data_IF_494431194741
#
_entry.id   IF_494431194741
#
_cell.length_a   1.000
_cell.length_b   1.000
_cell.length_c   1.000
_cell.angle_alpha   90.00
_cell.angle_beta   90.00
_cell.angle_gamma   90.00
#
_symmetry.space_group_name_H-M   'P 1'
#
loop_
_entity.id
_entity.type
_entity.pdbx_description
1 polymer ?
#
# COMPACT_ATOMS: atom_id res chain seq x y z
N UNK A 1 25.95 23.48 20.80
CA UNK A 1 25.44 23.01 19.43
C UNK A 1 26.00 21.57 19.67
N UNK A 2 24.66 20.62 20.03
CA UNK A 2 24.67 19.67 20.29
C UNK A 2 24.89 19.00 18.81
N UNK A 3 25.37 17.67 18.61
CA UNK A 3 25.77 17.02 17.62
C UNK A 3 25.02 16.15 17.11
N UNK A 4 23.77 17.12 16.04
CA UNK A 4 22.33 16.50 15.54
C UNK A 4 22.33 15.28 15.16
N UNK A 5 24.16 15.27 14.56
CA UNK A 5 24.49 13.51 13.93
C UNK A 5 24.18 12.42 14.44
N UNK A 6 23.21 12.00 15.50
CA UNK A 6 23.24 10.56 16.00
C UNK A 6 22.37 9.47 14.83
N UNK A 7 23.51 8.63 14.75
CA UNK A 7 22.58 7.46 13.42
C UNK A 7 22.29 6.51 14.42
N UNK A 8 20.60 6.37 14.51
CA UNK A 8 19.90 5.06 15.21
C UNK A 8 20.21 4.23 14.58
N UNK A 9 20.68 3.48 14.89
CA UNK A 9 21.11 1.83 14.18
C UNK A 9 19.79 1.29 14.87
N UNK A 10 19.32 -0.06 13.63
CA UNK A 10 18.32 -0.82 14.12
C UNK A 10 18.86 -1.45 15.44
N UNK A 11 18.21 -2.25 16.24
CA UNK A 11 18.05 -2.54 17.04
C UNK A 11 19.30 -4.46 16.78
N UNK A 12 19.68 -4.99 17.44
CA UNK A 12 21.01 -6.13 17.18
C UNK A 12 19.74 -6.83 16.19
N UNK A 13 20.22 -7.32 14.91
CA UNK A 13 19.13 -8.38 14.31
C UNK A 13 18.68 -9.44 14.85
N UNK A 14 18.03 -9.76 14.95
CA UNK A 14 17.09 -11.35 15.59
C UNK A 14 17.68 -12.12 14.51
N UNK A 15 17.51 -13.66 15.05
CA UNK A 15 17.88 -14.99 13.70
C UNK A 15 16.18 -14.47 12.99
N UNK A 16 15.35 -14.11 13.16
CA UNK A 16 14.27 -13.74 12.11
C UNK A 16 14.67 -12.66 11.22
N UNK A 17 15.65 -11.50 11.41
CA UNK A 17 15.85 -10.42 10.52
C UNK A 17 17.26 -10.99 9.66
N UNK A 18 17.27 -12.04 9.92
CA UNK A 18 18.42 -12.51 9.05
C UNK A 18 17.91 -12.97 7.46
N UNK A 19 16.64 -12.88 7.38
CA UNK A 19 16.09 -13.32 6.38
C UNK A 19 15.06 -12.30 5.62
N UNK A 20 14.74 -11.01 6.91
CA UNK A 20 13.80 -9.85 6.08
C UNK A 20 14.85 -8.66 5.48
N UNK A 21 14.26 -9.16 3.78
CA UNK A 21 15.05 -8.47 2.73
C UNK A 21 13.56 -7.51 1.89
N UNK A 22 14.30 -6.22 1.72
CA UNK A 22 13.43 -5.19 1.03
C UNK A 22 13.94 -5.36 -0.13
N UNK A 23 13.49 -5.35 -1.14
CA UNK A 23 14.16 -5.39 -2.60
C UNK A 23 14.21 -3.98 -3.27
N UNK A 24 13.23 -3.23 -3.07
CA UNK A 24 12.84 -1.74 -3.77
C UNK A 24 11.08 -1.61 -3.30
N UNK A 25 10.86 0.24 -3.73
CA UNK A 25 9.28 0.54 -3.23
C UNK A 25 8.61 -0.63 -4.79
N UNK A 26 7.73 -0.70 -4.63
CA UNK A 26 6.91 -1.40 -5.75
C UNK A 26 6.29 -0.71 -6.67
N UNK A 27 5.03 -0.07 -5.25
CA UNK A 27 4.35 1.24 -6.05
C UNK A 27 4.17 1.88 -4.88
N UNK A 28 3.26 3.18 -5.43
CA UNK A 28 3.08 4.03 -4.54
C UNK A 28 1.71 4.40 -4.46
N UNK A 29 0.68 4.07 -3.62
CA UNK A 29 -0.62 4.43 -3.71
C UNK A 29 -1.34 5.32 -3.22
N UNK A 30 -2.03 6.39 -3.94
CA UNK A 30 -2.57 7.81 -3.81
C UNK A 30 -3.86 7.61 -3.81
N UNK A 31 -4.10 8.26 -2.49
CA UNK A 31 -5.90 8.47 -2.36
C UNK A 31 -6.40 9.98 -3.11
N UNK A 32 -7.30 9.77 -3.69
CA UNK A 32 -7.57 11.51 -5.34
C UNK A 32 -8.54 11.43 -4.70
N UNK A 33 -9.12 13.06 -4.76
CA UNK A 33 -11.03 12.66 -4.56
C UNK A 33 -11.07 13.11 -5.89
N UNK A 34 -10.56 13.05 -7.09
CA UNK A 34 -10.77 12.63 -8.83
C UNK A 34 -9.63 11.97 -9.30
N UNK A 35 -10.94 10.83 -9.95
CA UNK A 35 -9.72 9.87 -10.41
C UNK A 35 -9.18 10.42 -11.82
N UNK A 36 -10.23 10.28 -12.38
CA UNK A 36 -9.97 11.13 -14.32
C UNK A 36 -8.96 12.09 -14.03
N UNK A 37 -9.26 13.30 -13.23
CA UNK A 37 -8.22 14.70 -13.04
C UNK A 37 -7.08 13.97 -12.58
N UNK A 38 -6.87 12.88 -11.94
CA UNK A 38 -5.38 12.42 -11.81
C UNK A 38 -5.24 12.04 -12.53
N UNK A 39 -5.56 10.66 -13.51
CA UNK A 39 -4.99 10.16 -14.45
C UNK A 39 -4.59 11.43 -15.62
N UNK A 40 -5.22 12.11 -15.72
CA UNK A 40 -5.16 13.32 -16.84
C UNK A 40 -3.49 14.07 -16.01
N UNK A 41 -3.33 14.08 -15.03
CA UNK A 41 -2.15 14.99 -13.91
C UNK A 41 -1.07 13.73 -14.63
N UNK A 42 -1.13 12.78 -14.01
CA UNK A 42 0.24 11.72 -14.32
C UNK A 42 0.59 11.48 -15.47
N UNK A 43 -0.64 11.43 -16.80
CA UNK A 43 -0.43 11.53 -18.09
C UNK A 43 0.30 12.18 -18.98
N UNK A 44 -0.63 13.59 -19.27
CA UNK A 44 -0.47 14.35 -19.82
C UNK A 44 0.93 15.54 -19.25
N UNK A 45 1.16 15.70 -17.69
CA UNK A 45 1.94 16.42 -17.41
C UNK A 45 3.10 15.82 -16.93
N UNK A 46 2.60 14.70 -16.62
CA UNK A 46 4.04 13.61 -15.70
C UNK A 46 4.31 12.35 -16.75
N UNK A 47 3.78 12.40 -17.68
CA UNK A 47 4.29 11.50 -18.87
C UNK A 47 4.01 9.71 -18.68
N UNK A 48 3.21 9.71 -17.29
CA UNK A 48 2.68 8.35 -17.30
C UNK A 48 2.00 7.72 -18.33
N UNK A 49 1.95 6.38 -18.58
CA UNK A 49 1.09 5.20 -18.87
C UNK A 49 0.02 4.77 -18.30
N UNK A 50 -1.20 5.45 -18.58
CA UNK A 50 -2.42 4.51 -18.10
C UNK A 50 -1.93 2.81 -18.45
N UNK A 51 -1.71 2.27 -17.65
CA UNK A 51 -1.55 0.71 -17.80
C UNK A 51 -3.27 -0.24 -17.63
N UNK A 52 -4.10 0.14 -16.51
CA UNK A 52 -5.18 -0.53 -16.29
C UNK A 52 -5.77 0.41 -15.17
N UNK A 53 -7.51 0.11 -15.41
CA UNK A 53 -8.47 0.73 -14.44
C UNK A 53 -9.07 -0.16 -14.14
N UNK A 54 -9.56 -0.40 -12.39
CA UNK A 54 -10.31 -1.27 -11.85
C UNK A 54 -11.23 -0.70 -11.17
N UNK A 55 -12.52 -1.31 -11.05
CA UNK A 55 -13.62 -0.85 -10.20
C UNK A 55 -13.77 -2.15 -9.18
N UNK A 56 -13.67 -2.05 -8.09
CA UNK A 56 -13.84 -3.06 -7.19
C UNK A 56 -15.36 -2.15 -6.14
N UNK A 57 -15.96 -3.21 -6.27
CA UNK A 57 -17.75 -2.96 -5.54
C UNK A 57 -17.05 -4.49 -4.27
N UNK A 58 -17.05 -4.05 -2.76
CA UNK A 58 -17.05 -4.42 -1.37
C UNK A 58 -18.64 -4.87 -1.07
N UNK A 59 -18.97 -5.44 -0.09
CA UNK A 59 -20.21 -5.36 0.06
C UNK A 59 -21.02 -4.12 0.81
N UNK A 60 -20.04 -3.48 1.40
CA UNK A 60 -20.57 -1.83 1.31
C UNK A 60 -20.21 -0.65 1.13
N UNK A 61 -18.77 -0.93 0.51
CA UNK A 61 -18.44 0.13 0.11
C UNK A 61 -17.36 -0.13 -1.02
N UNK A 62 -17.23 0.64 -1.45
CA UNK A 62 -16.06 -0.11 -3.25
C UNK A 62 -14.90 1.63 -3.35
N UNK A 63 -14.21 1.11 -4.57
CA UNK A 63 -12.95 1.43 -5.24
C UNK A 63 -12.97 1.40 -6.70
N UNK A 64 -12.57 2.74 -7.26
CA UNK A 64 -12.19 2.65 -8.36
C UNK A 64 -10.57 3.12 -8.19
N UNK A 65 -9.78 2.67 -9.10
CA UNK A 65 -8.39 2.94 -9.47
C UNK A 65 -7.64 2.74 -10.79
N UNK A 66 -6.65 3.39 -10.88
CA UNK A 66 -5.76 3.85 -11.98
C UNK A 66 -4.15 3.24 -11.87
N UNK A 67 -3.75 2.23 -12.60
CA UNK A 67 -2.37 1.56 -12.71
C UNK A 67 -1.68 2.92 -13.19
N UNK A 68 -0.85 3.68 -12.84
CA UNK A 68 0.08 4.50 -13.53
C UNK A 68 1.75 3.98 -13.93
N UNK A 69 2.28 3.83 -14.93
CA UNK A 69 3.32 3.52 -15.14
C UNK A 69 4.72 4.29 -15.94
N UNK A 70 5.61 4.05 -15.31
CA UNK A 70 6.34 5.43 -16.55
C UNK A 70 8.16 4.54 -15.82
N UNK A 71 9.00 4.31 -17.05
CA UNK A 71 10.70 3.87 -16.50
C UNK A 71 10.57 2.75 -14.98
N UNK A 72 9.58 2.24 -15.41
CA UNK A 72 9.22 1.23 -13.98
C UNK A 72 9.43 1.96 -12.58
N UNK A 73 8.77 2.90 -12.90
CA UNK A 73 7.86 4.07 -11.47
C UNK A 73 6.29 3.60 -11.09
N UNK A 74 6.02 2.72 -9.83
CA UNK A 74 4.16 3.20 -10.53
C UNK A 74 3.72 3.40 -9.25
N UNK A 75 2.32 3.81 -9.75
CA UNK A 75 1.81 4.56 -8.97
C UNK A 75 0.27 4.30 -9.19
N UNK A 76 -0.44 3.90 -8.00
CA UNK A 76 -1.68 3.74 -8.05
C UNK A 76 -2.81 4.55 -7.47
N UNK A 77 -3.43 4.78 -8.43
CA UNK A 77 -4.74 6.18 -8.11
C UNK A 77 -5.82 5.55 -7.39
N UNK A 78 -6.10 5.70 -6.40
CA UNK A 78 -7.29 5.78 -6.13
C UNK A 78 -8.38 6.41 -5.30
N UNK A 79 -9.33 5.85 -6.05
CA UNK A 79 -10.66 7.12 -5.19
C UNK A 79 -11.56 5.74 -4.71
N UNK A 80 -12.45 6.13 -3.57
CA UNK A 80 -13.47 5.47 -3.20
C UNK A 80 -14.65 6.10 -3.74
N UNK A 81 -16.15 5.14 -3.57
CA UNK A 81 -16.82 5.06 -4.12
C UNK A 81 -18.07 5.71 -3.72
N UNK A 82 -17.77 5.45 -2.31
CA UNK A 82 -18.99 5.62 -1.46
C UNK A 82 -18.66 6.44 -0.26
N UNK A 83 -18.88 7.74 0.16
CA UNK A 83 -18.52 8.37 1.63
C UNK A 83 -17.40 7.64 2.62
N UNK A 84 -17.85 6.26 2.86
CA UNK A 84 -17.79 5.23 4.18
C UNK A 84 -16.67 4.55 3.57
N UNK A 85 -16.27 4.88 2.54
CA UNK A 85 -15.19 3.69 1.67
C UNK A 85 -14.18 4.53 2.62
N UNK A 86 -12.31 3.65 2.84
CA UNK A 86 -11.39 4.01 3.50
C UNK A 86 -10.62 4.78 2.57
N UNK A 87 -10.70 4.98 1.91
CA UNK A 87 -9.58 6.24 0.46
C UNK A 87 -10.42 7.32 0.78
N UNK A 88 -12.05 7.33 0.74
CA UNK A 88 -12.75 8.76 0.94
C UNK A 88 -12.48 9.17 2.29
N UNK A 89 -12.45 8.58 3.29
CA UNK A 89 -12.31 8.56 4.87
C UNK A 89 -10.74 9.41 4.85
N UNK A 90 -9.80 8.68 4.51
CA UNK A 90 -8.56 9.34 4.13
C UNK A 90 -8.01 10.38 3.43
N UNK A 91 -8.91 10.92 2.80
CA UNK A 91 -9.12 12.14 1.72
C UNK A 91 -9.57 13.19 2.74
N UNK A 92 -10.83 13.02 3.43
CA UNK A 92 -11.85 13.78 3.91
C UNK A 92 -10.98 13.99 5.45
N UNK A 93 -10.10 13.20 6.12
CA UNK A 93 -9.38 13.39 7.10
C UNK A 93 -7.88 14.45 7.22
N UNK A 94 -7.64 13.51 5.90
CA UNK A 94 -6.22 14.43 5.79
C UNK A 94 -6.06 15.03 4.33
N UNK A 95 -7.23 14.56 3.25
CA UNK A 95 -6.67 15.41 2.32
C UNK A 95 -6.18 14.80 1.17
N UNK A 96 -6.40 14.47 -0.19
CA UNK A 96 -5.78 13.75 -1.22
C UNK A 96 -3.96 13.79 -0.77
N UNK A 97 -3.72 12.21 -1.49
CA UNK A 97 -1.91 12.04 -0.81
C UNK A 97 -1.81 10.81 -0.97
N UNK A 98 -0.56 10.27 -0.60
CA UNK A 98 -0.15 8.77 -0.44
C UNK A 98 -1.12 8.27 0.83
N UNK A 99 -1.87 7.02 0.29
CA UNK A 99 -2.37 5.66 0.83
C UNK A 99 -1.65 5.28 1.80
N UNK A 100 -0.53 4.66 1.02
CA UNK A 100 0.31 3.67 1.62
C UNK A 100 2.08 3.66 0.39
N UNK A 101 2.99 3.01 1.16
CA UNK A 101 3.86 3.08 -0.07
C UNK A 101 4.43 1.36 0.10
N UNK A 102 4.32 0.81 -1.42
CA UNK A 102 4.44 -0.86 -1.16
C UNK A 102 6.38 -0.56 -0.83
N UNK A 103 6.41 -1.71 -0.24
CA UNK A 103 7.75 -2.65 -0.58
C UNK A 103 7.97 -3.78 -0.25
N UNK A 104 8.46 -3.96 -1.90
CA UNK A 104 8.47 -5.39 -2.24
C UNK A 104 9.73 -6.35 -1.52
N UNK A 105 9.31 -7.84 -1.12
CA UNK A 105 10.23 -8.25 0.07
C UNK A 105 10.42 -9.61 -0.74
N UNK A 106 10.92 -10.76 -0.30
CA UNK A 106 11.43 -12.05 -0.68
C UNK A 106 10.63 -13.33 -0.24
N UNK A 107 10.16 -12.83 1.16
CA UNK A 107 8.73 -13.72 1.21
C UNK A 107 7.89 -12.89 2.66
N UNK A 108 6.42 -12.84 2.40
CA UNK A 108 5.45 -11.90 2.99
C UNK A 108 5.41 -12.23 4.72
N UNK A 109 5.59 -13.68 4.76
CA UNK A 109 5.61 -13.89 6.24
C UNK A 109 5.96 -13.91 7.25
N UNK A 110 7.77 -13.74 6.12
CA UNK A 110 8.80 -13.70 6.92
C UNK A 110 8.68 -12.36 7.36
N UNK A 111 8.62 -11.61 6.49
CA UNK A 111 8.61 -9.52 6.69
C UNK A 111 7.61 -9.84 8.11
N UNK A 112 6.35 -10.01 7.75
CA UNK A 112 5.25 -9.86 8.65
C UNK A 112 5.72 -10.09 10.18
N UNK A 113 6.36 -11.52 10.27
CA UNK A 113 6.36 -12.04 12.00
C UNK A 113 8.10 -11.08 12.08
N UNK A 114 9.12 -10.93 11.10
CA UNK A 114 9.98 -10.25 12.07
C UNK A 114 9.60 -8.41 12.08
N UNK A 115 8.62 -8.12 11.58
CA UNK A 115 8.49 -6.64 11.72
C UNK A 115 7.08 -6.37 12.50
N UNK A 116 6.01 -7.55 13.22
CA UNK A 116 5.58 -7.39 14.23
C UNK A 116 6.01 -7.90 15.63
N UNK A 117 7.46 -8.75 15.38
CA UNK A 117 8.59 -7.89 16.67
C UNK A 117 8.72 -6.93 17.51
N UNK A 118 9.02 -6.26 16.09
CA UNK A 118 9.61 -4.92 16.30
C UNK A 118 8.64 -3.79 16.43
N UNK A 119 6.94 -4.42 17.14
CA UNK A 119 6.11 -3.60 17.01
C UNK A 119 5.01 -2.99 16.30
N UNK A 120 5.43 -3.35 14.87
CA UNK A 120 4.79 -2.97 13.76
C UNK A 120 3.59 -3.36 14.09
N UNK A 121 2.40 -2.96 13.86
CA UNK A 121 0.88 -3.55 13.82
C UNK A 121 0.38 -3.45 12.24
N UNK A 122 -0.36 -4.90 12.37
CA UNK A 122 -1.03 -5.15 10.71
C UNK A 122 -2.20 -4.63 10.88
N UNK A 123 -3.01 -4.12 9.87
CA UNK A 123 -4.63 -3.96 9.75
C UNK A 123 -5.08 -5.38 9.25
N UNK A 124 -4.43 -5.65 8.33
CA UNK A 124 -4.91 -7.04 7.96
C UNK A 124 -4.14 -8.76 7.83
N UNK A 125 -4.71 -9.77 7.66
CA UNK A 125 -3.87 -10.64 7.36
C UNK A 125 -2.95 -10.61 6.28
N UNK A 126 -1.71 -11.78 6.03
CA UNK A 126 -1.70 -11.93 4.88
C UNK A 126 -2.69 -12.26 3.84
N UNK A 127 -2.17 -11.42 2.94
CA UNK A 127 -3.65 -11.75 1.79
C UNK A 127 -2.60 -12.54 0.49
N UNK A 128 -3.34 -13.61 0.35
CA UNK A 128 -2.67 -14.66 -0.83
C UNK A 128 -3.62 -14.97 -1.87
N UNK A 129 -3.22 -13.96 -3.34
CA UNK A 129 -3.78 -14.79 -4.82
C UNK A 129 -3.01 -15.32 -5.46
N UNK A 130 -2.29 -16.80 -4.80
CA UNK A 130 -1.24 -17.19 -5.75
C UNK A 130 0.13 -16.70 -5.55
N UNK A 131 0.10 -15.94 -6.88
CA UNK A 131 1.04 -15.23 -7.47
C UNK A 131 1.45 -13.93 -7.15
N UNK A 132 0.57 -13.57 -6.28
CA UNK A 132 1.04 -11.91 -5.59
C UNK A 132 0.66 -12.41 -3.86
N UNK A 133 1.40 -11.97 -2.69
CA UNK A 133 0.88 -11.57 -1.93
C UNK A 133 1.32 -10.46 -1.28
N UNK A 134 0.17 -10.28 -0.11
CA UNK A 134 0.29 -8.59 0.43
C UNK A 134 -0.06 -8.37 1.67
N UNK A 135 0.36 -7.93 3.04
CA UNK A 135 -0.60 -7.53 3.92
C UNK A 135 0.26 -6.28 4.08
N UNK A 136 -0.55 -5.44 5.16
CA UNK A 136 -0.74 -3.61 4.98
C UNK A 136 -0.53 -3.85 6.75
N UNK A 137 0.31 -2.65 6.78
CA UNK A 137 0.47 -1.93 8.22
C UNK A 137 -0.49 -1.17 8.76
N UNK A 138 -0.52 -1.06 9.84
CA UNK A 138 -1.40 0.20 10.55
C UNK A 138 -0.71 1.26 9.97
N UNK A 139 -1.52 2.53 10.12
CA UNK A 139 -0.75 4.27 9.93
C UNK A 139 0.04 4.18 11.13
N UNK A 140 1.16 4.75 10.47
CA UNK A 140 2.60 5.31 11.91
C UNK A 140 1.30 6.76 12.31
N UNK A 141 1.42 7.10 13.62
CA UNK A 141 1.14 8.01 14.35
C UNK A 141 1.27 9.21 14.19
N UNK A 142 3.05 9.13 14.08
CA UNK A 142 4.02 10.03 13.49
C UNK A 142 4.09 10.85 12.27
N UNK A 143 4.34 10.09 11.48
CA UNK A 143 4.43 10.35 9.52
C UNK A 143 2.84 10.27 9.00
N UNK A 144 1.88 9.92 9.73
CA UNK A 144 0.64 9.18 9.00
C UNK A 144 0.88 8.54 7.95
N UNK A 145 2.00 7.69 7.98
CA UNK A 145 2.35 6.34 6.65
C UNK A 145 1.95 4.95 7.12
N UNK A 146 1.04 4.46 6.24
CA UNK A 146 1.05 2.67 6.39
C UNK A 146 1.79 2.34 4.76
N UNK A 147 2.27 1.53 5.46
CA UNK A 147 2.68 0.54 4.14
C UNK A 147 2.15 -0.60 3.75
N UNK A 148 2.36 -1.35 2.73
CA UNK A 148 2.45 -2.48 2.53
C UNK A 148 3.61 -3.10 2.12
N UNK A 149 3.66 -4.80 2.63
CA UNK A 149 4.60 -5.77 2.08
C UNK A 149 4.34 -6.37 1.06
N UNK A 150 4.94 -6.52 -0.05
CA UNK A 150 4.30 -7.33 -1.24
C UNK A 150 5.44 -8.01 -1.38
N UNK A 151 4.79 -9.67 -2.03
CA UNK A 151 5.15 -10.24 -2.23
C UNK A 151 5.04 -10.86 -4.00
N UNK A 152 5.71 -10.84 -4.75
CA UNK A 152 5.73 -11.10 -6.76
C UNK A 152 6.09 -12.66 -6.74
N UNK A 153 5.41 -13.28 -7.54
CA UNK A 153 6.12 -14.76 -8.31
C UNK A 153 5.40 -13.85 -9.83
N UNK A 154 6.34 -13.39 -10.41
CA UNK A 154 6.21 -13.35 -11.76
C UNK A 154 4.93 -12.21 -12.07
N UNK A 155 4.30 -11.98 -11.65
CA UNK A 155 3.36 -11.07 -11.19
C UNK A 155 3.50 -9.65 -11.36
N UNK A 156 3.02 -8.91 -12.59
CA UNK A 156 3.33 -7.37 -12.55
C UNK A 156 2.50 -6.40 -12.05
N UNK A 157 1.21 -6.57 -12.18
CA UNK A 157 -0.16 -6.03 -11.83
C UNK A 157 -0.42 -6.48 -10.54
N UNK A 158 -1.66 -6.05 -10.79
CA UNK A 158 -2.61 -6.20 -9.41
C UNK A 158 -3.37 -7.44 -9.57
N UNK A 159 -3.78 -8.10 -8.41
CA UNK A 159 -4.63 -9.24 -8.83
C UNK A 159 -6.35 -8.93 -8.28
N UNK A 160 -7.48 -8.56 -9.23
CA UNK A 160 -8.32 -8.13 -8.36
C UNK A 160 -8.97 -9.43 -7.19
N UNK A 161 -8.69 -10.08 -7.48
CA UNK A 161 -9.00 -11.64 -5.52
C UNK A 161 -8.32 -10.30 -4.63
N UNK A 162 -6.95 -10.10 -5.10
CA UNK A 162 -6.18 -9.47 -3.46
C UNK A 162 -6.91 -8.61 -2.90
N UNK A 163 -7.34 -7.79 -4.01
CA UNK A 163 -8.17 -6.24 -3.70
C UNK A 163 -9.48 -6.44 -2.87
N UNK A 164 -10.06 -7.78 -3.68
CA UNK A 164 -11.37 -8.33 -2.78
C UNK A 164 -11.16 -8.64 -1.61
N UNK A 165 -10.15 -9.42 -1.29
CA UNK A 165 -10.12 -10.05 -0.33
C UNK A 165 -9.51 -8.51 0.75
N UNK A 166 -8.54 -7.86 0.44
CA UNK A 166 -8.31 -6.57 1.41
C UNK A 166 -9.53 -5.43 1.41
N UNK A 167 -10.69 -5.66 0.99
CA UNK A 167 -11.58 -4.93 1.26
C UNK A 167 -12.11 -5.81 2.16
N UNK A 168 -12.62 -7.21 2.21
CA UNK A 168 -13.27 -8.13 2.89
C UNK A 168 -12.64 -7.87 4.31
N UNK A 169 -11.56 -7.89 4.53
CA UNK A 169 -10.83 -7.58 5.69
C UNK A 169 -10.70 -6.42 6.16
N UNK A 170 -10.48 -5.68 5.53
CA UNK A 170 -10.80 -3.88 6.05
C UNK A 170 -11.93 -3.85 6.36
N UNK A 171 -13.23 -4.27 5.46
CA UNK A 171 -14.92 -4.37 6.41
C UNK A 171 -15.08 -5.00 7.29
N UNK A 172 -14.08 -6.10 8.12
CA UNK A 172 -14.91 -6.89 9.15
C UNK A 172 -13.96 -6.19 10.18
N UNK A 173 -12.15 -5.42 9.70
CA UNK A 173 -11.65 -5.24 10.95
C UNK A 173 -12.55 -4.08 11.59
N UNK A 174 -13.05 -3.17 10.75
CA UNK A 174 -13.92 -2.04 11.11
C UNK A 174 -12.65 -0.91 11.03
N UNK A 175 -11.73 -0.96 10.52
CA UNK A 175 -10.91 -0.06 10.40
C UNK A 175 -11.12 1.04 8.98
N UNK A 176 -12.54 1.39 9.31
CA UNK A 176 -12.53 2.00 7.34
C UNK A 176 -12.34 3.55 8.08
#
# INVERSE_FOLDING_TARGET
MEDTNTVIKPTAPTSEDANLRFKKIDHIAIAVSNLDQAITFYSSQLGFTLQRRLNVAGKKTGMISAEMERDGLKFVLCQGTEPESQVSRLVAEFGPGVAHIALEVDEVEVAAKALAQRGLQFDTSVINGGSLKQIFSSRDPNSGMSFEFIERHGEQGFLEENVHELFAQLEKSGAY
#
